data_IF_060206283283
#
_entry.id   IF_060206283283
#
_cell.length_a   1.000
_cell.length_b   1.000
_cell.length_c   1.000
_cell.angle_alpha   90.00
_cell.angle_beta   90.00
_cell.angle_gamma   90.00
#
_symmetry.space_group_name_H-M   'P 1'
#
loop_
_entity.id
_entity.type
_entity.pdbx_description
1 polymer ?
#
# COMPACT_ATOMS: atom_id res chain seq x y z
N UNK A 1 0.24 53.66 33.66
CA UNK A 1 1.28 54.03 32.89
C UNK A 1 1.99 52.50 32.21
N UNK A 2 2.25 51.78 31.19
CA UNK A 2 2.81 50.71 31.26
C UNK A 2 4.72 51.21 31.23
N UNK A 3 5.44 49.92 32.03
CA UNK A 3 6.33 50.65 32.19
C UNK A 3 7.22 50.30 31.02
N UNK A 4 7.85 51.17 30.24
CA UNK A 4 8.94 50.90 28.66
C UNK A 4 9.82 49.72 29.15
N UNK A 5 10.07 49.00 28.11
CA UNK A 5 10.46 47.94 28.04
C UNK A 5 12.45 48.38 28.18
N UNK A 6 13.21 48.47 29.06
CA UNK A 6 14.67 48.20 28.93
C UNK A 6 15.30 48.26 28.09
N UNK A 7 15.99 49.64 27.14
CA UNK A 7 16.71 49.28 26.37
C UNK A 7 17.48 48.32 26.17
N UNK A 8 17.79 48.02 24.90
CA UNK A 8 18.24 46.72 24.12
C UNK A 8 19.71 46.69 24.52
N UNK A 9 20.50 47.44 25.05
CA UNK A 9 21.87 47.91 24.95
C UNK A 9 22.24 47.10 26.51
N UNK A 10 21.96 47.10 27.02
CA UNK A 10 22.46 46.36 28.30
C UNK A 10 22.71 44.80 28.49
N UNK A 11 22.74 44.08 27.12
CA UNK A 11 22.57 42.82 27.16
C UNK A 11 23.28 42.34 26.19
N UNK A 12 24.21 43.13 25.10
CA UNK A 12 25.18 43.37 24.21
C UNK A 12 26.27 43.80 24.45
N UNK A 13 27.25 42.76 24.86
CA UNK A 13 28.59 43.44 25.03
C UNK A 13 29.49 43.12 23.65
N UNK A 14 30.53 43.67 22.98
CA UNK A 14 31.46 43.64 22.25
C UNK A 14 30.83 43.29 20.56
N UNK A 15 30.12 44.32 20.64
CA UNK A 15 29.46 44.20 18.89
C UNK A 15 30.35 44.34 18.28
N UNK A 16 30.55 43.64 16.78
CA UNK A 16 30.86 43.97 15.80
C UNK A 16 30.16 43.51 14.11
N UNK A 17 30.27 44.33 13.74
CA UNK A 17 29.44 44.72 12.58
C UNK A 17 29.95 43.32 11.30
N UNK A 18 29.49 42.24 10.69
CA UNK A 18 29.50 41.58 9.41
C UNK A 18 29.07 42.33 8.60
N UNK A 19 30.57 42.50 7.23
CA UNK A 19 30.82 43.07 5.81
C UNK A 19 30.03 44.51 5.77
N UNK A 20 30.18 45.14 6.92
CA UNK A 20 29.92 46.27 6.98
C UNK A 20 28.64 46.85 7.19
N UNK A 21 27.80 45.49 7.62
CA UNK A 21 26.10 45.32 7.46
C UNK A 21 25.78 46.10 9.17
N UNK A 22 24.86 46.72 9.04
CA UNK A 22 23.98 47.51 10.49
C UNK A 22 23.22 45.87 11.09
N UNK A 23 22.67 45.27 10.01
CA UNK A 23 21.66 44.20 10.36
C UNK A 23 22.52 42.53 10.30
N UNK A 24 23.84 42.83 10.48
CA UNK A 24 24.59 41.34 10.43
C UNK A 24 25.30 41.93 11.48
N UNK A 25 25.85 41.32 12.96
CA UNK A 25 27.18 41.84 13.76
C UNK A 25 26.70 40.03 14.45
N UNK A 26 28.51 40.21 15.04
CA UNK A 26 28.65 38.92 16.43
C UNK A 26 28.30 40.10 17.57
N UNK A 27 28.13 39.52 18.32
CA UNK A 27 27.97 39.59 19.95
C UNK A 27 28.18 38.66 21.22
N UNK A 28 28.93 39.41 22.06
CA UNK A 28 28.62 38.53 23.31
C UNK A 28 27.66 39.21 24.32
N UNK A 29 27.11 37.92 24.91
CA UNK A 29 26.27 38.00 26.74
C UNK A 29 27.38 38.24 27.56
N UNK A 30 27.02 38.99 28.38
CA UNK A 30 27.66 39.76 29.85
C UNK A 30 28.12 38.12 30.81
N UNK A 31 27.50 37.07 30.21
CA UNK A 31 27.55 35.58 31.03
C UNK A 31 28.11 34.70 30.43
N UNK A 32 28.04 34.67 28.90
CA UNK A 32 28.53 33.69 27.81
C UNK A 32 29.84 33.87 27.28
N UNK A 33 30.74 33.21 27.08
CA UNK A 33 32.11 33.43 26.48
C UNK A 33 31.89 32.82 25.57
N UNK A 34 30.58 31.96 24.90
CA UNK A 34 30.11 31.79 23.20
C UNK A 34 30.37 33.11 23.07
N UNK A 35 30.86 33.71 21.06
CA UNK A 35 30.08 34.16 20.62
C UNK A 35 28.51 34.21 20.05
N UNK A 36 28.10 35.35 19.87
CA UNK A 36 26.55 35.17 19.73
C UNK A 36 26.32 35.73 18.00
N UNK A 37 25.52 35.17 17.43
CA UNK A 37 25.20 36.52 16.16
C UNK A 37 23.85 36.95 16.06
N UNK A 38 23.87 38.06 15.16
CA UNK A 38 22.44 38.37 14.73
C UNK A 38 22.25 38.49 13.19
N UNK A 39 20.86 38.32 13.02
CA UNK A 39 21.48 38.31 11.38
C UNK A 39 19.50 38.86 11.36
N UNK A 40 19.47 40.23 10.07
CA UNK A 40 18.29 40.12 9.74
C UNK A 40 18.15 40.62 8.64
N UNK A 41 17.71 39.85 7.38
CA UNK A 41 17.59 39.84 6.52
C UNK A 41 16.19 39.65 5.87
N UNK A 42 15.78 40.76 4.96
CA UNK A 42 14.53 40.74 4.80
C UNK A 42 13.73 39.56 4.02
N UNK A 43 12.31 39.18 4.49
CA UNK A 43 11.93 37.70 4.56
C UNK A 43 12.26 37.12 5.65
N UNK A 44 13.44 36.94 6.40
CA UNK A 44 13.73 36.20 7.29
C UNK A 44 13.54 36.97 8.66
N UNK A 45 13.20 37.34 8.93
CA UNK A 45 12.82 37.75 10.36
C UNK A 45 14.54 38.32 10.94
N UNK A 46 14.05 38.27 12.40
CA UNK A 46 15.59 38.41 12.64
C UNK A 46 16.01 37.09 13.86
N UNK A 47 17.38 37.19 13.24
CA UNK A 47 17.69 35.87 14.22
C UNK A 47 18.80 36.23 15.32
N UNK A 48 18.78 35.63 16.48
CA UNK A 48 19.85 35.65 17.01
C UNK A 48 20.11 34.39 17.52
N UNK A 49 21.47 33.92 17.54
CA UNK A 49 21.75 32.48 17.82
C UNK A 49 23.09 32.52 18.16
N UNK A 50 23.64 31.37 18.91
CA UNK A 50 24.96 31.14 19.03
C UNK A 50 25.80 30.47 17.56
N UNK A 51 27.29 31.33 18.04
CA UNK A 51 28.08 30.83 16.59
C UNK A 51 28.43 29.41 16.66
N UNK A 52 28.24 29.03 18.41
CA UNK A 52 29.26 27.78 18.75
C UNK A 52 30.54 28.04 19.08
N UNK A 53 31.06 29.54 18.76
CA UNK A 53 32.81 29.80 18.77
C UNK A 53 33.06 29.95 20.04
N UNK A 54 33.91 29.66 20.68
CA UNK A 54 34.15 29.95 22.25
C UNK A 54 34.82 31.58 22.06
N UNK A 55 34.57 32.06 23.18
CA UNK A 55 35.61 33.51 22.80
C UNK A 55 36.09 33.73 24.72
N UNK A 56 37.06 35.04 25.11
CA UNK A 56 37.27 35.09 26.31
C UNK A 56 36.49 36.35 26.50
N UNK A 57 35.77 36.54 27.59
CA UNK A 57 35.09 37.69 28.13
C UNK A 57 36.13 39.07 28.25
N UNK A 58 37.41 38.99 28.51
CA UNK A 58 38.48 39.72 28.91
C UNK A 58 39.06 40.13 27.85
N UNK A 59 39.12 39.10 27.04
CA UNK A 59 39.99 39.54 25.55
C UNK A 59 38.95 38.98 24.26
N UNK A 60 39.11 40.29 23.72
CA UNK A 60 37.89 40.13 22.20
C UNK A 60 38.14 39.67 21.06
N UNK A 61 39.46 39.33 20.88
CA UNK A 61 39.81 38.93 19.81
C UNK A 61 39.93 37.36 20.11
N UNK A 62 39.79 36.82 21.25
CA UNK A 62 39.31 35.42 20.75
C UNK A 62 38.26 34.67 20.32
N UNK A 63 38.41 34.05 19.46
CA UNK A 63 37.38 33.28 18.44
C UNK A 63 36.45 34.42 17.83
N UNK A 64 37.19 35.59 17.62
CA UNK A 64 36.14 36.89 17.34
C UNK A 64 36.44 36.64 15.29
N UNK A 65 37.68 36.22 14.93
CA UNK A 65 37.84 36.04 13.62
C UNK A 65 36.43 34.74 12.77
N UNK A 66 36.73 33.45 13.87
CA UNK A 66 36.08 32.49 13.60
C UNK A 66 34.42 32.47 13.43
N UNK A 67 33.68 33.48 14.86
CA UNK A 67 32.55 34.20 15.01
C UNK A 67 32.15 34.74 13.50
N UNK A 68 32.98 35.68 13.33
CA UNK A 68 32.62 36.70 11.82
C UNK A 68 32.70 35.84 10.51
N UNK A 69 33.87 34.86 10.13
CA UNK A 69 33.94 33.86 9.08
C UNK A 69 32.51 33.25 9.26
N UNK A 70 32.01 32.47 10.59
CA UNK A 70 30.31 31.90 10.43
C UNK A 70 29.38 32.89 10.16
N UNK A 71 29.58 33.72 11.08
CA UNK A 71 28.24 34.65 11.01
C UNK A 71 28.44 35.16 9.38
N UNK A 72 29.32 35.54 8.34
CA UNK A 72 29.49 35.83 7.51
C UNK A 72 28.99 34.74 6.14
N UNK A 73 29.30 33.71 6.23
CA UNK A 73 28.54 32.33 5.30
C UNK A 73 26.93 32.06 5.62
N UNK A 74 26.61 32.56 7.22
CA UNK A 74 25.61 32.59 7.35
C UNK A 74 24.49 33.94 6.68
N UNK A 75 25.33 34.79 6.56
CA UNK A 75 24.35 35.88 5.88
C UNK A 75 24.43 35.55 4.36
N UNK A 76 25.84 35.22 3.87
CA UNK A 76 25.56 34.87 2.40
C UNK A 76 24.74 34.08 2.28
N UNK A 77 24.40 32.89 2.93
CA UNK A 77 23.28 31.74 3.07
C UNK A 77 22.26 32.57 2.91
N UNK A 78 21.58 33.28 3.60
CA UNK A 78 20.28 33.97 3.78
C UNK A 78 19.99 34.97 2.99
N UNK A 79 20.60 35.39 2.36
CA UNK A 79 20.81 36.58 0.94
C UNK A 79 20.85 35.28 -0.27
N UNK A 80 21.35 34.48 -0.45
CA UNK A 80 21.52 33.42 -1.38
C UNK A 80 19.70 33.21 -1.52
N UNK A 81 19.64 32.80 -0.54
CA UNK A 81 18.04 32.12 -0.19
C UNK A 81 16.55 33.07 -0.64
N UNK A 82 16.94 34.40 -0.24
CA UNK A 82 15.80 35.77 -0.70
C UNK A 82 16.06 35.85 -2.38
N UNK A 83 17.69 36.09 -2.65
CA UNK A 83 17.57 35.66 -4.16
C UNK A 83 17.30 34.95 -5.01
N UNK A 84 17.33 33.84 -4.30
CA UNK A 84 15.97 32.50 -5.45
C UNK A 84 14.92 32.42 -4.55
N UNK A 85 14.43 33.41 -4.08
CA UNK A 85 12.87 33.55 -3.36
C UNK A 85 12.46 32.37 -2.66
N UNK A 86 13.34 32.35 -1.78
CA UNK A 86 12.75 30.87 -0.79
C UNK A 86 12.39 31.37 0.12
N UNK A 87 11.42 30.42 1.07
CA UNK A 87 11.25 30.69 2.48
C UNK A 87 12.18 31.21 3.52
N UNK A 88 11.97 31.61 4.62
CA UNK A 88 12.53 31.19 5.68
C UNK A 88 12.37 30.03 6.10
N UNK A 89 13.78 29.53 6.77
CA UNK A 89 13.49 28.06 7.38
C UNK A 89 14.06 28.21 8.78
N UNK A 90 14.17 29.60 9.35
CA UNK A 90 14.97 30.11 10.60
C UNK A 90 13.94 29.15 11.47
N UNK A 91 13.02 29.25 12.05
CA UNK A 91 12.02 28.96 12.80
C UNK A 91 11.05 27.84 12.32
N UNK A 92 11.54 27.24 11.19
CA UNK A 92 10.69 25.99 10.58
C UNK A 92 11.25 24.69 11.09
N UNK A 93 10.57 23.67 11.88
CA UNK A 93 11.44 22.20 12.53
C UNK A 93 10.50 21.17 11.41
N UNK A 94 11.13 20.45 10.94
CA UNK A 94 11.35 19.02 10.35
C UNK A 94 9.39 18.54 10.49
N UNK A 95 9.18 18.18 11.69
CA UNK A 95 8.54 17.63 11.80
C UNK A 95 6.87 18.42 11.93
N UNK A 96 6.84 19.83 12.46
CA UNK A 96 5.96 20.76 12.10
C UNK A 96 5.62 20.61 10.62
N UNK A 97 6.51 20.37 9.71
CA UNK A 97 6.39 20.86 8.04
C UNK A 97 6.03 19.16 7.82
N UNK A 98 6.36 18.20 8.26
CA UNK A 98 5.41 16.67 8.12
C UNK A 98 3.73 16.61 8.47
N UNK A 99 3.94 17.41 9.55
CA UNK A 99 2.04 17.95 10.09
C UNK A 99 1.87 18.43 9.32
N UNK A 100 2.15 19.68 8.24
CA UNK A 100 1.65 20.82 7.07
C UNK A 100 1.24 19.74 6.00
N UNK A 101 2.32 18.75 5.42
CA UNK A 101 2.33 17.89 4.49
C UNK A 101 0.71 17.46 4.94
N UNK A 102 1.46 16.21 5.71
CA UNK A 102 -0.20 15.40 6.30
C UNK A 102 -1.32 16.12 5.88
N UNK A 103 -1.84 17.31 6.64
CA UNK A 103 -3.12 18.07 6.39
C UNK A 103 -3.32 18.00 5.13
N UNK A 104 -2.71 18.62 4.23
CA UNK A 104 -2.53 18.92 2.82
C UNK A 104 -2.77 17.73 2.02
N UNK A 105 -2.28 16.35 2.36
CA UNK A 105 -2.69 15.39 1.67
C UNK A 105 -4.11 14.83 2.00
N UNK A 106 -4.76 14.79 3.70
CA UNK A 106 -6.10 14.49 4.07
C UNK A 106 -6.57 15.42 3.76
N UNK A 107 -6.67 16.29 3.01
CA UNK A 107 -7.43 16.96 2.18
C UNK A 107 -8.08 16.87 0.80
N UNK A 108 -6.85 15.61 0.51
CA UNK A 108 -7.32 14.79 -0.84
C UNK A 108 -8.02 13.48 -1.10
N UNK A 109 -8.47 13.09 0.49
CA UNK A 109 -9.27 11.89 0.93
C UNK A 109 -10.25 11.80 0.05
N UNK A 110 -10.57 10.49 -0.75
CA UNK A 110 -11.96 10.35 -1.47
C UNK A 110 -12.24 8.57 -0.96
N UNK A 111 -13.28 8.56 -1.31
CA UNK A 111 -13.85 6.97 -0.24
C UNK A 111 -13.02 5.96 -1.40
N UNK A 112 -12.77 6.45 -2.93
CA UNK A 112 -11.80 5.28 -3.33
C UNK A 112 -10.99 6.54 -4.42
N UNK A 113 -10.26 5.23 -5.28
CA UNK A 113 -8.82 5.89 -5.81
C UNK A 113 -9.98 6.84 -7.27
N UNK A 114 -9.09 8.10 -7.22
CA UNK A 114 -9.35 9.02 -8.40
C UNK A 114 -7.89 9.70 -8.88
N UNK A 115 -7.96 9.97 -9.99
CA UNK A 115 -6.93 10.96 -10.03
C UNK A 115 -6.57 12.28 -9.67
N UNK A 116 -5.52 12.06 -8.60
CA UNK A 116 -5.27 13.69 -8.56
C UNK A 116 -5.84 13.47 -6.45
N UNK A 117 -6.19 12.26 -6.15
CA UNK A 117 -6.99 12.15 -4.72
C UNK A 117 -5.94 10.58 -4.07
N UNK A 118 -6.23 10.84 -2.72
CA UNK A 118 -5.79 9.34 -2.08
C UNK A 118 -7.34 8.80 -1.62
N UNK A 119 -6.77 7.91 -1.21
CA UNK A 119 -7.82 6.86 -0.29
C UNK A 119 -7.15 7.72 1.34
N UNK A 120 -8.21 7.15 2.44
CA UNK A 120 -7.92 7.00 3.42
C UNK A 120 -6.81 6.26 4.07
N UNK A 121 -6.49 5.10 3.82
CA UNK A 121 -5.94 3.92 3.73
C UNK A 121 -4.18 4.40 3.40
N UNK A 122 -4.55 4.75 2.00
CA UNK A 122 -2.92 5.51 1.47
C UNK A 122 -2.52 6.65 2.48
N UNK A 123 -3.61 7.53 3.09
CA UNK A 123 -3.17 8.91 3.73
C UNK A 123 -2.17 8.28 5.35
N UNK A 124 -2.87 6.81 5.92
CA UNK A 124 -2.48 6.53 7.09
C UNK A 124 -1.01 5.88 6.70
N UNK A 125 -0.75 5.25 5.98
CA UNK A 125 0.26 4.56 5.37
C UNK A 125 1.36 6.11 5.09
N UNK A 126 1.33 6.75 4.56
CA UNK A 126 2.20 7.66 4.71
C UNK A 126 2.47 8.50 6.12
N UNK A 127 1.45 8.56 7.04
CA UNK A 127 1.10 8.93 8.25
C UNK A 127 2.74 8.38 8.98
N UNK A 128 2.34 6.85 9.02
CA UNK A 128 3.62 5.68 9.32
C UNK A 128 4.80 5.68 9.13
N UNK A 129 4.61 5.61 7.60
CA UNK A 129 6.50 6.20 7.17
C UNK A 129 7.19 7.69 7.49
N UNK A 130 6.03 8.89 7.75
CA UNK A 130 6.75 9.82 7.97
C UNK A 130 7.14 9.88 10.03
N UNK A 131 5.76 8.97 10.26
CA UNK A 131 6.56 8.17 11.60
C UNK A 131 7.76 7.59 12.01
N UNK A 132 7.89 6.41 11.00
CA UNK A 132 9.63 5.94 11.01
C UNK A 132 10.47 6.79 10.20
N UNK A 133 10.52 8.09 9.59
CA UNK A 133 11.20 9.13 9.93
C UNK A 133 11.85 9.93 10.95
N UNK A 134 10.26 10.64 11.73
CA UNK A 134 10.64 10.62 13.06
C UNK A 134 11.58 10.25 13.70
N UNK A 135 11.06 8.82 13.66
CA UNK A 135 12.40 7.57 14.71
C UNK A 135 13.59 7.52 14.00
N UNK A 136 13.86 7.64 12.76
CA UNK A 136 15.26 7.71 12.41
C UNK A 136 15.94 9.42 12.86
N UNK A 137 15.31 9.98 13.06
CA UNK A 137 15.72 10.97 13.54
C UNK A 137 15.67 11.51 15.31
N UNK A 138 15.59 9.90 15.86
CA UNK A 138 15.05 9.95 17.69
C UNK A 138 14.20 10.68 17.88
N UNK A 139 13.21 11.09 17.10
CA UNK A 139 12.00 11.83 17.86
C UNK A 139 12.43 13.57 17.57
N UNK A 140 13.56 13.87 17.68
CA UNK A 140 14.16 15.17 17.87
C UNK A 140 13.08 15.98 16.84
N UNK A 141 12.70 17.04 16.76
CA UNK A 141 12.20 18.10 15.88
C UNK A 141 13.44 19.23 15.94
N UNK A 142 14.01 19.04 14.89
CA UNK A 142 15.36 19.64 14.69
C UNK A 142 14.92 20.47 13.30
N UNK A 143 15.40 21.89 13.65
CA UNK A 143 15.33 22.96 12.21
C UNK A 143 15.52 22.18 10.90
N UNK A 144 15.02 22.56 10.53
CA UNK A 144 15.30 22.14 8.43
C UNK A 144 16.85 22.35 8.27
N UNK A 145 17.51 23.66 9.16
CA UNK A 145 18.67 24.14 8.81
C UNK A 145 19.87 23.31 8.87
N UNK A 146 19.32 22.72 10.25
CA UNK A 146 20.26 21.42 10.77
C UNK A 146 19.97 19.64 9.71
N UNK A 147 19.47 20.14 8.38
CA UNK A 147 19.11 18.81 7.88
C UNK A 147 20.50 18.79 7.44
N UNK A 148 20.81 17.42 7.65
CA UNK A 148 22.14 16.45 7.32
C UNK A 148 22.11 15.39 5.74
N UNK A 149 22.29 15.78 4.29
CA UNK A 149 21.57 15.02 3.65
C UNK A 149 22.32 13.74 3.50
N UNK A 150 23.92 13.85 4.02
CA UNK A 150 24.35 12.62 4.14
C UNK A 150 23.88 11.57 5.42
N UNK A 151 23.53 11.93 6.16
CA UNK A 151 22.63 11.05 7.59
C UNK A 151 21.45 10.62 6.35
N UNK A 152 20.46 11.31 5.94
CA UNK A 152 19.29 11.29 4.67
C UNK A 152 19.55 9.75 3.57
N UNK A 153 20.80 10.44 3.18
CA UNK A 153 21.07 9.27 2.15
C UNK A 153 21.25 7.96 2.91
N UNK A 154 21.56 7.54 3.95
CA UNK A 154 21.78 6.35 5.04
C UNK A 154 20.50 5.98 5.09
N UNK A 155 19.26 6.44 5.17
CA UNK A 155 18.02 6.09 5.47
C UNK A 155 17.83 4.42 5.00
N UNK A 156 17.73 4.05 3.99
CA UNK A 156 17.43 2.32 3.79
C UNK A 156 18.22 1.32 4.49
N UNK A 157 19.72 1.70 4.18
CA UNK A 157 20.70 0.95 5.50
C UNK A 157 19.87 0.85 6.73
N UNK A 158 19.94 2.52 7.62
CA UNK A 158 19.13 2.34 8.58
C UNK A 158 17.88 1.60 8.97
N UNK A 159 16.96 1.42 7.81
CA UNK A 159 16.30 0.94 7.85
C UNK A 159 15.88 -0.22 7.69
N UNK A 160 16.61 -0.93 7.28
CA UNK A 160 17.12 -2.48 7.14
C UNK A 160 17.97 -2.87 8.27
N UNK A 161 18.14 -2.58 9.00
CA UNK A 161 19.15 -3.00 9.66
C UNK A 161 18.76 -2.72 11.27
N UNK A 162 18.21 -1.78 11.69
CA UNK A 162 18.11 -0.97 12.78
C UNK A 162 16.47 -1.73 13.35
N UNK A 163 16.52 -2.57 14.34
CA UNK A 163 15.61 -2.77 15.49
C UNK A 163 15.42 -2.00 16.37
N UNK A 164 14.34 -2.11 16.77
CA UNK A 164 14.07 -1.36 18.22
C UNK A 164 12.84 -1.65 18.74
N UNK A 165 13.13 -1.98 19.90
CA UNK A 165 11.64 -2.81 20.64
C UNK A 165 10.70 -1.34 20.99
N UNK A 166 9.26 -1.72 21.25
CA UNK A 166 8.13 -0.71 21.09
C UNK A 166 8.60 1.09 22.09
N UNK A 167 8.97 1.90 21.20
CA UNK A 167 9.00 3.22 21.53
C UNK A 167 7.36 3.38 21.07
N UNK A 168 6.43 4.04 21.66
CA UNK A 168 5.30 4.25 21.24
C UNK A 168 5.36 5.58 20.02
N UNK A 169 4.65 5.55 18.60
CA UNK A 169 3.42 4.71 18.74
C UNK A 169 3.61 4.03 17.71
N UNK A 170 5.32 3.04 17.20
CA UNK A 170 5.49 2.27 16.38
C UNK A 170 6.49 1.59 16.49
N UNK A 171 6.82 0.21 16.77
CA UNK A 171 7.77 -0.83 17.22
C UNK A 171 8.81 -0.63 15.48
N UNK A 172 9.96 -0.69 15.74
CA UNK A 172 11.12 -0.66 14.46
C UNK A 172 11.07 -2.25 14.56
N UNK A 173 11.07 -2.55 13.23
CA UNK A 173 11.72 -3.79 12.98
C UNK A 173 12.41 -3.72 11.22
N UNK A 174 13.47 -4.18 10.77
CA UNK A 174 13.57 -4.58 9.56
C UNK A 174 12.70 -5.39 8.64
N UNK A 175 12.29 -4.20 7.59
CA UNK A 175 11.63 -4.73 6.90
C UNK A 175 11.49 -6.10 5.98
N UNK A 176 10.90 -7.11 6.22
CA UNK A 176 11.07 -8.37 4.97
C UNK A 176 11.73 -8.66 3.99
N UNK A 177 11.00 -7.45 3.09
CA UNK A 177 11.18 -6.78 1.62
C UNK A 177 11.71 -5.60 1.54
N UNK A 178 12.55 -5.29 0.93
CA UNK A 178 13.26 -4.15 -0.12
C UNK A 178 11.67 -3.33 -0.83
N UNK A 179 10.84 -4.06 -0.75
CA UNK A 179 9.97 -3.30 -1.33
C UNK A 179 9.32 -2.30 -0.69
N UNK A 180 9.17 -3.02 0.75
CA UNK A 180 8.42 -1.78 1.92
C UNK A 180 9.33 -0.47 1.94
N UNK A 181 10.77 -0.49 2.16
CA UNK A 181 11.31 0.58 1.73
C UNK A 181 10.97 1.43 0.65
N UNK A 182 11.30 0.50 -0.67
CA UNK A 182 10.99 1.74 -1.90
C UNK A 182 9.70 2.11 -1.48
N UNK A 183 9.24 1.64 -0.99
CA UNK A 183 7.02 2.32 -0.46
C UNK A 183 7.33 3.70 0.01
N UNK A 184 8.35 3.22 1.86
CA UNK A 184 8.79 4.29 2.56
C UNK A 184 9.29 5.54 1.67
N UNK A 185 10.62 5.09 1.21
CA UNK A 185 11.01 6.27 0.05
C UNK A 185 10.47 6.86 -0.54
N UNK A 186 9.29 6.07 -1.35
CA UNK A 186 8.11 7.13 -2.40
C UNK A 186 7.37 8.48 -1.23
N UNK A 187 7.02 7.88 -0.34
CA UNK A 187 6.18 9.26 0.58
C UNK A 187 7.58 10.31 1.07
N UNK A 188 8.44 9.85 1.77
CA UNK A 188 9.77 10.45 2.33
C UNK A 188 10.46 11.43 0.84
N UNK A 189 10.19 11.20 -0.52
CA UNK A 189 10.23 11.73 -1.27
C UNK A 189 9.77 13.09 -1.59
N UNK A 190 7.91 12.56 -1.38
CA UNK A 190 6.69 13.37 -1.97
C UNK A 190 6.60 14.29 -0.76
N UNK A 191 7.32 14.05 0.39
CA UNK A 191 7.31 15.17 1.70
C UNK A 191 8.61 16.19 1.46
N UNK A 192 9.34 15.57 0.64
CA UNK A 192 10.42 16.55 0.56
C UNK A 192 10.35 17.49 -0.50
N UNK A 193 9.85 16.77 -1.86
CA UNK A 193 9.19 17.82 -2.97
C UNK A 193 8.13 18.65 -2.52
N UNK A 194 7.23 18.23 -1.28
CA UNK A 194 6.52 18.98 -1.16
C UNK A 194 7.29 20.85 -0.53
N UNK A 195 8.30 20.13 0.09
CA UNK A 195 9.20 21.11 1.03
C UNK A 195 9.85 22.15 -0.38
N UNK A 196 10.38 21.55 -0.93
CA UNK A 196 10.87 22.32 -2.33
C UNK A 196 9.66 23.17 -3.13
N UNK A 197 8.44 23.14 -3.34
CA UNK A 197 7.15 23.10 -3.93
C UNK A 197 6.65 24.47 -2.77
N UNK A 198 7.14 23.93 -1.30
CA UNK A 198 6.70 25.67 -0.51
C UNK A 198 7.97 26.30 -0.47
N UNK A 199 9.11 26.11 -1.26
CA UNK A 199 10.24 26.95 -1.12
C UNK A 199 11.33 27.03 -0.23
N UNK A 200 11.16 25.68 0.87
CA UNK A 200 11.99 25.22 2.28
C UNK A 200 13.23 25.23 1.63
N UNK A 201 12.86 24.19 0.50
CA UNK A 201 14.83 23.34 -0.05
C UNK A 201 14.69 23.46 -1.36
N UNK A 202 15.89 23.65 -1.69
CA UNK A 202 16.20 24.01 -3.47
C UNK A 202 16.02 22.75 -4.22
N UNK A 203 16.19 21.06 -3.28
CA UNK A 203 16.01 19.89 -4.05
C UNK A 203 15.45 19.18 -3.17
N UNK A 204 15.10 18.27 -3.90
CA UNK A 204 15.22 16.76 -3.08
C UNK A 204 15.92 16.13 -2.62
N UNK A 205 16.36 15.67 -1.33
CA UNK A 205 17.31 14.65 -0.68
C UNK A 205 17.66 13.62 -1.75
N UNK A 206 18.79 12.88 -1.87
CA UNK A 206 19.00 11.38 -2.84
C UNK A 206 19.34 10.94 -1.53
N UNK A 207 18.90 9.87 -1.82
CA UNK A 207 18.66 8.41 -0.88
C UNK A 207 19.82 7.14 -1.91
N UNK A 208 19.98 6.47 -1.01
CA UNK A 208 20.80 5.14 -1.37
C UNK A 208 20.17 4.72 -1.88
N UNK A 209 20.09 3.87 -3.04
CA UNK A 209 19.67 2.77 -4.16
C UNK A 209 19.55 1.93 -3.81
N UNK A 210 18.60 1.45 -3.73
CA UNK A 210 17.67 0.14 -3.35
C UNK A 210 17.89 -0.77 -4.38
N UNK A 211 18.22 -1.82 -4.65
CA UNK A 211 18.37 -2.96 -5.68
C UNK A 211 17.22 -3.92 -5.34
N UNK A 212 15.80 -3.50 -6.22
CA UNK A 212 15.15 -4.13 -6.18
C UNK A 212 15.13 -5.58 -6.81
N UNK A 213 14.61 -6.62 -5.58
CA UNK A 213 14.56 -8.16 -6.07
C UNK A 213 13.54 -8.23 -6.69
N UNK A 214 13.81 -8.85 -7.97
CA UNK A 214 13.04 -9.43 -8.98
C UNK A 214 12.27 -10.04 -8.51
N UNK A 215 10.47 -9.64 -8.46
CA UNK A 215 9.72 -10.56 -7.72
C UNK A 215 9.28 -11.78 -8.18
N UNK A 216 9.69 -12.40 -8.74
CA UNK A 216 9.78 -13.91 -9.14
C UNK A 216 9.70 -15.15 -7.68
N UNK A 217 10.49 -14.56 -6.58
CA UNK A 217 10.48 -15.18 -5.33
C UNK A 217 9.52 -14.72 -4.24
N UNK A 218 8.76 -13.95 -4.76
CA UNK A 218 7.72 -13.45 -3.61
C UNK A 218 6.15 -13.98 -4.05
N UNK A 219 5.83 -15.42 -4.62
CA UNK A 219 4.90 -15.88 -4.95
C UNK A 219 3.78 -16.13 -3.68
N UNK A 220 2.68 -15.75 -3.84
CA UNK A 220 2.26 -16.38 -2.62
C UNK A 220 1.65 -17.83 -2.73
N UNK A 221 1.59 -18.22 -1.79
CA UNK A 221 1.19 -19.85 -2.12
C UNK A 221 0.08 -19.79 -2.58
N UNK A 222 -0.55 -20.87 -2.87
CA UNK A 222 -1.89 -21.40 -3.33
C UNK A 222 -1.93 -22.98 -2.73
N UNK A 223 -3.32 -23.42 -2.55
CA UNK A 223 -3.49 -24.57 -2.56
C UNK A 223 -4.01 -25.52 -3.68
N UNK A 224 -3.42 -26.79 -3.30
CA UNK A 224 -3.68 -27.84 -4.75
C UNK A 224 -4.98 -28.21 -4.35
N UNK A 225 -5.69 -29.17 -5.25
CA UNK A 225 -7.26 -29.42 -5.13
C UNK A 225 -7.64 -30.42 -4.08
N UNK A 226 -6.46 -30.88 -3.34
CA UNK A 226 -6.62 -31.66 -2.34
C UNK A 226 -6.45 -30.89 -0.89
N UNK A 227 -5.18 -30.28 -0.68
CA UNK A 227 -5.49 -29.13 0.36
C UNK A 227 -6.59 -28.50 0.24
N UNK A 228 -7.12 -27.89 -0.49
CA UNK A 228 -8.40 -26.70 -0.95
C UNK A 228 -9.42 -27.81 -0.44
N UNK A 229 -9.78 -29.23 -0.87
CA UNK A 229 -10.96 -30.10 -0.39
C UNK A 229 -10.71 -30.05 1.28
N UNK A 230 -9.40 -30.93 1.62
CA UNK A 230 -9.45 -30.79 3.30
C UNK A 230 -9.44 -29.35 4.05
N UNK A 231 -8.57 -28.46 3.49
CA UNK A 231 -8.97 -26.99 4.24
C UNK A 231 -11.01 -26.43 4.63
N UNK A 232 -11.91 -26.85 3.29
CA UNK A 232 -12.98 -26.85 3.20
C UNK A 232 -13.64 -27.74 4.41
N UNK A 233 -13.37 -28.86 4.51
CA UNK A 233 -13.96 -29.98 5.30
C UNK A 233 -13.37 -29.46 6.93
N UNK A 234 -12.50 -29.17 7.07
CA UNK A 234 -12.08 -28.64 8.47
C UNK A 234 -12.75 -27.13 8.65
N UNK A 235 -12.99 -25.74 7.78
CA UNK A 235 -13.51 -24.94 8.22
C UNK A 235 -15.21 -25.25 8.46
N UNK A 236 -15.56 -25.97 7.34
CA UNK A 236 -16.96 -26.63 7.15
C UNK A 236 -17.52 -27.23 8.82
N UNK A 237 -16.29 -28.12 9.24
CA UNK A 237 -16.55 -28.89 10.88
C UNK A 237 -16.69 -27.41 11.88
N UNK A 238 -15.57 -26.32 11.68
CA UNK A 238 -15.32 -25.75 12.65
C UNK A 238 -16.64 -24.59 12.98
N UNK A 239 -17.05 -24.36 11.60
CA UNK A 239 -18.58 -23.59 11.59
C UNK A 239 -19.83 -23.97 12.16
N UNK A 240 -19.23 -25.33 12.02
CA UNK A 240 -21.03 -25.75 13.03
C UNK A 240 -20.30 -26.37 14.11
N UNK A 241 -19.39 -25.79 15.11
CA UNK A 241 -18.92 -26.58 16.47
C UNK A 241 -19.99 -26.05 17.43
N UNK A 242 -20.33 -26.76 18.10
CA UNK A 242 -21.29 -26.51 19.17
C UNK A 242 -21.06 -25.33 19.87
N UNK A 243 -19.64 -25.36 20.64
CA UNK A 243 -19.18 -24.61 21.60
C UNK A 243 -19.10 -23.33 21.60
N UNK A 244 -19.48 -22.75 19.94
CA UNK A 244 -19.47 -21.34 19.70
C UNK A 244 -20.65 -20.44 20.24
N UNK A 245 -20.57 -19.29 20.53
CA UNK A 245 -21.94 -18.69 20.59
C UNK A 245 -22.25 -18.02 19.00
N UNK A 246 -23.44 -17.80 19.03
CA UNK A 246 -24.58 -17.49 18.09
C UNK A 246 -23.63 -16.67 16.90
N UNK A 247 -23.32 -15.39 17.42
CA UNK A 247 -22.44 -15.11 16.84
C UNK A 247 -21.05 -15.36 16.26
N UNK A 248 -20.45 -16.02 16.79
CA UNK A 248 -19.23 -16.64 16.29
C UNK A 248 -19.57 -18.16 15.62
N UNK A 249 -20.68 -18.64 15.55
CA UNK A 249 -21.23 -19.40 14.32
C UNK A 249 -21.41 -18.99 13.13
N UNK A 250 -22.36 -17.72 13.46
CA UNK A 250 -22.87 -16.79 12.45
C UNK A 250 -21.48 -16.21 11.30
N UNK A 251 -20.28 -15.64 12.01
CA UNK A 251 -19.04 -15.13 11.70
C UNK A 251 -18.39 -15.93 10.97
N UNK A 252 -18.28 -17.69 11.39
CA UNK A 252 -17.74 -18.35 11.13
C UNK A 252 -18.30 -19.03 9.89
N UNK A 253 -19.56 -19.39 9.54
CA UNK A 253 -20.08 -19.93 8.34
C UNK A 253 -20.17 -19.05 7.33
N UNK A 254 -20.45 -17.60 7.81
CA UNK A 254 -20.33 -16.19 7.09
C UNK A 254 -18.85 -16.33 5.54
N UNK A 255 -17.81 -17.02 6.82
CA UNK A 255 -16.50 -16.86 6.30
C UNK A 255 -16.66 -18.25 5.30
N UNK A 256 -17.30 -19.35 5.76
CA UNK A 256 -16.97 -20.57 5.38
C UNK A 256 -17.59 -20.43 3.74
N UNK A 257 -18.84 -19.87 3.84
CA UNK A 257 -19.19 -18.80 2.25
C UNK A 257 -18.39 -18.03 1.85
N UNK A 258 -17.39 -17.59 2.04
CA UNK A 258 -16.56 -16.46 1.60
C UNK A 258 -15.47 -17.10 0.67
N UNK A 259 -14.86 -18.05 1.75
CA UNK A 259 -13.64 -18.77 0.72
C UNK A 259 -14.11 -19.24 -0.31
N UNK A 260 -15.26 -20.30 -0.77
CA UNK A 260 -15.78 -20.81 -1.72
C UNK A 260 -16.08 -19.88 -3.03
N UNK A 261 -17.14 -18.41 -2.53
CA UNK A 261 -17.41 -17.67 -3.46
C UNK A 261 -16.03 -16.78 -4.06
N UNK A 262 -14.60 -16.90 -3.04
CA UNK A 262 -13.50 -16.48 -3.66
C UNK A 262 -13.06 -17.16 -4.47
N UNK A 263 -12.86 -18.04 -4.09
CA UNK A 263 -12.37 -19.10 -4.92
C UNK A 263 -13.39 -19.36 -6.40
N UNK A 264 -14.45 -19.29 -6.34
CA UNK A 264 -15.11 -19.62 -8.13
C UNK A 264 -15.56 -18.20 -8.36
N UNK A 265 -15.06 -17.14 -7.90
CA UNK A 265 -15.65 -15.87 -8.54
C UNK A 265 -14.10 -15.50 -8.76
N UNK A 266 -12.93 -15.36 -8.35
CA UNK A 266 -11.85 -15.15 -8.57
C UNK A 266 -11.75 -13.48 -7.71
N UNK A 267 -12.36 -13.07 -6.70
CA UNK A 267 -12.68 -11.60 -6.09
C UNK A 267 -11.35 -11.66 -5.88
N UNK A 268 -10.88 -10.80 -5.19
CA UNK A 268 -10.07 -10.11 -3.82
C UNK A 268 -10.91 -9.94 -2.82
N UNK A 269 -10.47 -10.02 -1.64
CA UNK A 269 -11.03 -10.10 -0.52
C UNK A 269 -11.80 -8.74 0.01
N UNK A 270 -10.85 -7.82 -0.08
CA UNK A 270 -11.46 -6.39 -0.17
C UNK A 270 -12.61 -6.10 -1.34
N UNK A 271 -12.71 -6.79 -2.66
CA UNK A 271 -13.58 -6.41 -3.17
C UNK A 271 -15.36 -6.92 -2.71
N UNK A 272 -14.69 -8.56 -2.47
CA UNK A 272 -15.77 -9.07 -1.76
C UNK A 272 -16.58 -8.53 -1.05
N UNK A 273 -15.74 -7.95 0.29
CA UNK A 273 -15.87 -7.38 1.56
C UNK A 273 -16.76 -5.79 1.54
N UNK A 274 -17.03 -5.20 0.13
CA UNK A 274 -17.49 -3.92 -0.13
C UNK A 274 -18.69 -4.05 -1.38
N UNK A 275 -18.92 -5.99 -1.52
CA UNK A 275 -20.09 -6.16 -2.39
C UNK A 275 -21.10 -5.95 -1.67
N UNK A 276 -22.46 -5.30 -2.01
CA UNK A 276 -23.95 -5.26 -1.31
C UNK A 276 -24.35 -6.33 -2.74
N UNK A 277 -25.98 -6.21 -1.73
CA UNK A 277 -26.80 -6.97 -2.71
C UNK A 277 -27.56 -6.78 -3.87
N UNK A 278 -27.43 -5.37 -4.33
CA UNK A 278 -27.93 -4.99 -5.71
C UNK A 278 -26.47 -5.06 -7.02
N UNK A 279 -25.34 -5.96 -6.30
CA UNK A 279 -24.21 -6.11 -7.42
C UNK A 279 -24.33 -7.75 -7.55
N UNK A 280 -25.41 -8.43 -7.19
CA UNK A 280 -26.16 -9.99 -7.56
C UNK A 280 -26.61 -10.16 -8.62
N UNK A 281 -26.91 -10.24 -9.73
CA UNK A 281 -27.72 -10.59 -10.79
C UNK A 281 -28.11 -11.94 -11.46
N UNK A 282 -28.87 -12.44 -12.13
CA UNK A 282 -29.51 -13.18 -12.88
C UNK A 282 -27.99 -13.42 -14.17
N UNK A 283 -27.59 -14.57 -14.05
CA UNK A 283 -26.76 -14.68 -15.68
C UNK A 283 -27.67 -15.00 -16.73
N UNK A 284 -27.99 -13.93 -17.35
CA UNK A 284 -28.86 -14.64 -18.47
C UNK A 284 -28.31 -15.10 -19.79
N UNK A 285 -26.91 -14.43 -19.97
CA UNK A 285 -26.04 -14.75 -20.71
C UNK A 285 -25.70 -17.11 -20.15
N UNK A 286 -26.29 -17.11 -19.59
CA UNK A 286 -26.03 -19.01 -19.08
C UNK A 286 -27.35 -19.87 -19.41
N UNK A 287 -27.55 -20.74 -20.00
CA UNK A 287 -28.63 -21.42 -19.96
C UNK A 287 -29.60 -21.34 -18.91
N UNK A 288 -30.81 -21.62 -19.47
CA UNK A 288 -32.06 -21.18 -18.03
C UNK A 288 -32.08 -22.48 -17.33
N UNK A 289 -31.96 -23.90 -17.61
CA UNK A 289 -31.41 -24.77 -16.48
C UNK A 289 -30.40 -24.62 -15.53
N UNK A 290 -29.20 -23.68 -16.03
CA UNK A 290 -28.22 -23.87 -15.08
C UNK A 290 -28.45 -22.21 -14.47
N UNK A 291 -29.33 -21.30 -14.65
CA UNK A 291 -29.06 -20.04 -14.56
C UNK A 291 -29.49 -19.89 -13.00
N UNK A 292 -29.69 -20.89 -12.54
CA UNK A 292 -30.02 -21.17 -10.81
C UNK A 292 -28.84 -21.53 -9.98
N UNK A 293 -27.68 -21.62 -10.51
CA UNK A 293 -26.40 -21.87 -9.73
C UNK A 293 -25.48 -20.37 -9.90
N UNK A 294 -26.11 -19.51 -11.12
CA UNK A 294 -24.81 -18.71 -11.24
C UNK A 294 -25.46 -17.19 -11.49
N UNK A 295 -24.55 -16.56 -10.53
CA UNK A 295 -24.75 -15.26 -10.55
C UNK A 295 -23.88 -14.27 -12.04
N UNK A 296 -24.74 -13.16 -12.00
CA UNK A 296 -24.05 -12.17 -12.72
C UNK A 296 -23.34 -11.32 -11.50
N UNK A 297 -22.21 -10.85 -11.58
CA UNK A 297 -21.47 -10.71 -10.38
C UNK A 297 -21.33 -8.78 -11.03
N UNK A 298 -21.82 -7.80 -10.63
CA UNK A 298 -21.18 -6.32 -11.09
C UNK A 298 -20.45 -5.58 -9.90
N UNK A 299 -18.81 -5.89 -10.24
CA UNK A 299 -18.09 -5.07 -9.28
C UNK A 299 -17.83 -3.65 -9.43
N UNK A 300 -18.53 -2.65 -8.74
CA UNK A 300 -18.40 -0.83 -8.82
C UNK A 300 -17.03 -0.61 -8.26
N UNK A 301 -16.93 0.39 -9.02
CA UNK A 301 -15.69 0.92 -8.45
C UNK A 301 -15.44 1.14 -7.39
N UNK A 302 -16.28 1.36 -6.38
CA UNK A 302 -15.90 1.55 -4.96
C UNK A 302 -15.44 0.75 -4.12
N UNK A 303 -15.95 -0.58 -4.82
CA UNK A 303 -15.57 -1.80 -4.48
C UNK A 303 -13.81 -2.42 -4.49
N UNK A 304 -13.51 -2.13 -5.70
CA UNK A 304 -12.43 -2.33 -6.02
C UNK A 304 -11.01 -1.30 -5.65
N UNK A 305 -10.09 -1.65 -5.35
CA UNK A 305 -8.87 -1.50 -5.02
C UNK A 305 -8.35 0.00 -5.99
N UNK A 306 -8.91 -0.41 -7.84
CA UNK A 306 -7.96 -0.06 -8.36
C UNK A 306 -9.22 1.17 -9.42
N UNK A 307 -10.56 1.18 -8.87
CA UNK A 307 -11.72 1.82 -9.23
C UNK A 307 -12.11 1.59 -10.72
N UNK A 308 -11.60 0.14 -10.84
CA UNK A 308 -12.80 -0.01 -12.42
C UNK A 308 -13.68 -0.51 -12.05
N UNK A 309 -14.48 -1.07 -12.79
CA UNK A 309 -15.71 -1.22 -12.83
C UNK A 309 -15.35 -2.81 -14.18
N UNK A 310 -16.07 -3.94 -13.23
CA UNK A 310 -16.29 -5.50 -14.13
C UNK A 310 -17.39 -5.89 -13.60
N UNK A 311 -17.42 -6.65 -14.12
CA UNK A 311 -18.73 -8.02 -14.84
C UNK A 311 -17.90 -9.34 -14.34
N UNK A 312 -18.83 -10.73 -13.91
CA UNK A 312 -18.15 -11.41 -14.29
C UNK A 312 -19.23 -12.39 -14.04
N UNK A 313 -19.17 -13.65 -14.47
CA UNK A 313 -20.38 -14.80 -14.04
C UNK A 313 -19.76 -15.76 -13.03
N UNK A 314 -20.31 -16.12 -12.47
CA UNK A 314 -19.63 -17.05 -11.11
C UNK A 314 -20.73 -17.97 -10.53
N UNK A 315 -20.90 -19.20 -10.08
CA UNK A 315 -20.80 -20.61 -9.79
C UNK A 315 -21.35 -20.15 -8.19
N UNK A 316 -22.15 -19.53 -7.79
CA UNK A 316 -22.35 -18.80 -6.34
C UNK A 316 -23.27 -18.55 -5.41
N UNK A 317 -24.52 -18.58 -6.48
CA UNK A 317 -25.78 -18.42 -6.08
C UNK A 317 -25.86 -19.23 -4.50
N UNK A 318 -26.28 -20.57 -4.12
CA UNK A 318 -26.19 -21.25 -3.04
C UNK A 318 -25.11 -20.08 -1.97
N UNK A 319 -23.89 -19.88 -2.30
CA UNK A 319 -22.84 -19.77 -1.20
C UNK A 319 -23.59 -18.16 -0.72
N UNK A 320 -24.09 -17.28 -1.87
CA UNK A 320 -24.73 -16.25 -1.54
C UNK A 320 -26.36 -16.21 -0.43
N UNK A 321 -27.00 -16.72 -1.00
CA UNK A 321 -28.08 -17.48 -0.58
C UNK A 321 -27.98 -17.99 0.68
N UNK A 322 -27.22 -19.02 1.29
CA UNK A 322 -26.63 -19.20 2.73
C UNK A 322 -26.55 -18.03 3.45
N UNK A 323 -25.78 -16.67 2.93
CA UNK A 323 -25.45 -15.63 3.56
C UNK A 323 -26.56 -15.00 3.88
N UNK A 324 -27.31 -14.66 2.87
CA UNK A 324 -28.56 -14.14 2.94
C UNK A 324 -29.71 -14.67 4.32
N UNK A 325 -29.64 -15.58 4.46
CA UNK A 325 -30.20 -16.59 5.35
C UNK A 325 -29.80 -16.72 6.69
N UNK A 326 -27.93 -16.82 7.13
CA UNK A 326 -27.72 -16.67 7.76
C UNK A 326 -27.78 -14.96 8.21
N UNK A 327 -27.96 -13.94 7.75
CA UNK A 327 -28.36 -12.54 7.80
C UNK A 327 -29.75 -12.41 8.83
N UNK A 328 -30.77 -13.55 7.85
CA UNK A 328 -32.08 -13.21 8.49
C UNK A 328 -32.71 -12.27 7.77
N UNK A 329 -32.12 -12.33 5.98
CA UNK A 329 -32.15 -11.16 5.31
C UNK A 329 -33.58 -12.50 4.40
N UNK A 330 -34.52 -11.66 3.97
CA UNK A 330 -36.00 -12.44 3.28
C UNK A 330 -35.51 -12.59 1.70
N UNK A 331 -35.57 -13.45 1.08
CA UNK A 331 -36.00 -13.64 -0.06
C UNK A 331 -37.07 -12.86 -0.70
N UNK A 332 -36.64 -12.30 -1.93
CA UNK A 332 -37.47 -11.40 -2.52
C UNK A 332 -39.04 -12.39 -3.03
N UNK A 333 -40.30 -12.36 -2.83
CA UNK A 333 -41.28 -12.52 -3.27
C UNK A 333 -41.51 -13.26 -4.74
N UNK A 334 -42.14 -14.39 -5.24
CA UNK A 334 -42.34 -14.56 -6.59
C UNK A 334 -41.04 -14.99 -7.27
N UNK A 335 -39.87 -14.23 -7.02
CA UNK A 335 -38.40 -14.62 -7.32
C UNK A 335 -38.39 -15.43 -7.76
N UNK A 336 -37.78 -16.47 -8.79
CA UNK A 336 -36.96 -17.79 -9.01
C UNK A 336 -35.88 -17.25 -8.71
N UNK A 337 -35.02 -16.49 -8.66
CA UNK A 337 -33.89 -15.99 -8.10
C UNK A 337 -33.47 -15.55 -7.27
N UNK A 338 -32.97 -16.01 -6.26
CA UNK A 338 -32.45 -15.43 -4.67
C UNK A 338 -32.41 -13.72 -4.42
N UNK A 339 -33.10 -13.25 -4.92
CA UNK A 339 -32.67 -11.52 -5.16
C UNK A 339 -33.46 -10.74 -3.69
N UNK A 340 -32.60 -10.21 -3.14
CA UNK A 340 -33.50 -9.24 -1.58
C UNK A 340 -34.65 -8.31 -2.26
N UNK A 341 -35.60 -8.43 -1.07
CA UNK A 341 -36.14 -7.27 -1.16
C UNK A 341 -35.58 -5.62 -1.04
N UNK A 342 -35.71 -4.35 -2.12
CA UNK A 342 -35.47 -3.27 -2.31
C UNK A 342 -34.90 -2.72 -1.50
N UNK A 343 -35.47 -2.58 -0.16
CA UNK A 343 -34.60 -2.32 1.07
C UNK A 343 -33.31 -2.79 1.64
N UNK A 344 -33.40 -3.96 1.09
CA UNK A 344 -31.82 -4.86 1.26
C UNK A 344 -31.21 -4.76 0.41
N UNK A 345 -31.45 -4.15 -0.65
CA UNK A 345 -30.46 -4.06 -1.88
C UNK A 345 -28.99 -3.10 -1.81
N UNK A 346 -28.78 -2.40 -0.92
CA UNK A 346 -27.69 -1.54 -0.81
C UNK A 346 -27.26 -1.98 0.77
N UNK A 347 -27.80 -2.39 1.34
CA UNK A 347 -27.09 -3.31 2.56
C UNK A 347 -25.59 -4.38 2.33
N UNK A 348 -24.74 -4.41 2.77
CA UNK A 348 -23.43 -5.04 2.96
C UNK A 348 -23.75 -6.54 2.84
N UNK A 349 -23.14 -7.27 1.75
CA UNK A 349 -23.44 -8.83 1.69
C UNK A 349 -22.54 -9.30 3.87
N UNK A 350 -21.25 -9.54 3.39
CA UNK A 350 -20.61 -9.38 4.41
C UNK A 350 -21.06 -8.39 5.66
N UNK A 351 -22.01 -8.81 6.55
CA UNK A 351 -23.05 -7.73 7.84
C UNK A 351 -22.28 -8.42 9.26
N UNK A 352 -22.70 -7.54 10.08
CA UNK A 352 -22.60 -8.18 11.11
C UNK A 352 -23.24 -8.68 11.65
N UNK A 353 -23.37 -9.95 12.52
CA UNK A 353 -24.64 -10.35 13.22
C UNK A 353 -25.35 -9.84 13.54
N UNK A 354 -26.73 -9.65 13.82
CA UNK A 354 -27.72 -8.66 13.95
C UNK A 354 -27.53 -7.31 13.63
N UNK A 355 -26.95 -7.22 12.71
CA UNK A 355 -26.47 -5.57 12.38
C UNK A 355 -26.52 -5.57 11.06
N UNK A 356 -27.77 -6.03 9.75
CA UNK A 356 -27.26 -6.23 8.71
C UNK A 356 -26.86 -4.79 8.10
N UNK A 357 -27.18 -3.72 8.43
CA UNK A 357 -26.80 -2.53 7.55
C UNK A 357 -25.13 -2.16 7.86
N UNK A 358 -24.38 -3.24 9.23
CA UNK A 358 -23.02 -3.11 9.60
C UNK A 358 -22.42 -3.81 8.86
N UNK A 359 -21.28 -3.50 7.85
CA UNK A 359 -20.41 -4.50 7.28
C UNK A 359 -19.52 -5.30 8.47
N UNK A 360 -18.93 -6.27 8.02
CA UNK A 360 -18.59 -7.15 9.00
C UNK A 360 -17.04 -6.53 9.18
N UNK A 361 -16.59 -6.35 10.45
CA UNK A 361 -15.13 -5.34 10.91
C UNK A 361 -14.07 -6.19 10.04
N UNK A 362 -13.03 -5.83 10.10
CA UNK A 362 -11.46 -6.55 9.47
C UNK A 362 -11.00 -7.23 10.71
N UNK A 363 -11.48 -6.87 12.44
CA UNK A 363 -10.98 -7.43 13.24
C UNK A 363 -11.33 -8.58 13.59
N UNK A 364 -13.29 -8.95 13.04
CA UNK A 364 -13.64 -10.17 13.30
C UNK A 364 -12.96 -11.14 12.34
N UNK A 365 -13.00 -10.34 11.03
CA UNK A 365 -12.45 -11.24 9.78
C UNK A 365 -10.94 -11.93 10.00
N UNK A 366 -10.42 -11.05 10.10
CA UNK A 366 -9.01 -11.60 10.95
C UNK A 366 -8.62 -12.42 12.16
N UNK A 367 -9.67 -12.14 13.11
CA UNK A 367 -10.21 -13.11 14.34
C UNK A 367 -9.91 -14.57 13.80
N UNK A 368 -11.18 -14.61 13.01
CA UNK A 368 -11.71 -15.86 12.26
C UNK A 368 -10.61 -16.50 11.51
N UNK A 369 -9.68 -15.88 10.68
CA UNK A 369 -8.80 -16.17 9.28
C UNK A 369 -7.34 -16.89 10.66
N UNK A 370 -7.15 -16.30 11.53
CA UNK A 370 -6.35 -16.85 12.74
C UNK A 370 -6.33 -18.20 13.00
N UNK A 371 -7.84 -18.24 13.64
CA UNK A 371 -8.11 -19.62 14.34
C UNK A 371 -8.29 -20.69 12.76
N UNK A 372 -8.66 -20.16 11.45
CA UNK A 372 -8.30 -21.23 10.43
C UNK A 372 -7.30 -21.43 10.02
N UNK A 373 -6.26 -20.67 10.12
CA UNK A 373 -4.68 -20.95 9.76
C UNK A 373 -4.26 -21.66 11.20
N UNK A 374 -4.65 -21.55 12.04
CA UNK A 374 -3.73 -22.46 13.51
C UNK A 374 -4.60 -23.73 13.16
N UNK A 375 -5.71 -24.18 12.73
CA UNK A 375 -6.15 -25.51 12.27
C UNK A 375 -5.53 -26.03 11.29
N UNK A 376 -5.77 -25.71 10.12
CA UNK A 376 -5.02 -25.93 9.15
C UNK A 376 -3.67 -25.82 8.54
N UNK A 377 -2.89 -25.12 9.31
CA UNK A 377 -1.52 -25.19 8.98
C UNK A 377 -0.88 -25.85 8.98
N UNK A 378 -0.31 -26.76 10.34
CA UNK A 378 0.26 -27.75 10.61
C UNK A 378 -0.47 -29.37 10.11
N UNK A 379 -1.47 -29.44 9.72
CA UNK A 379 -1.97 -30.92 9.16
C UNK A 379 -2.31 -30.80 7.41
N UNK A 380 -2.36 -29.37 6.73
CA UNK A 380 -2.44 -29.84 5.46
C UNK A 380 -1.53 -28.54 4.51
N UNK A 381 -1.19 -27.61 5.41
CA UNK A 381 -0.17 -26.27 4.30
C UNK A 381 1.00 -26.42 4.56
N UNK A 382 1.85 -27.14 5.81
CA UNK A 382 3.04 -27.24 5.69
C UNK A 382 3.83 -26.05 6.32
N UNK A 383 4.70 -25.81 5.13
CA UNK A 383 5.87 -24.70 5.17
C UNK A 383 4.56 -23.17 4.28
N UNK A 384 3.57 -23.93 3.49
CA UNK A 384 2.68 -22.48 2.76
C UNK A 384 2.58 -21.24 3.87
N UNK A 385 2.72 -20.18 3.34
CA UNK A 385 2.04 -19.07 3.71
C UNK A 385 0.87 -19.18 3.59
N UNK A 386 -0.07 -19.69 3.57
CA UNK A 386 -1.55 -19.14 3.10
C UNK A 386 -2.26 -18.37 4.22
N UNK A 387 -2.71 -17.29 2.86
CA UNK A 387 -4.05 -16.23 3.25
C UNK A 387 -5.14 -16.34 2.42
N UNK A 388 -6.12 -15.45 3.16
CA UNK A 388 -7.30 -14.89 2.61
C UNK A 388 -7.04 -14.79 0.91
N UNK A 389 -6.04 -13.98 0.50
CA UNK A 389 -5.31 -14.23 -0.99
C UNK A 389 -5.15 -15.07 -1.46
N UNK A 390 -4.73 -16.59 -0.84
CA UNK A 390 -4.14 -17.57 -1.62
C UNK A 390 -5.59 -18.29 -2.00
N UNK A 391 -6.46 -18.07 -1.67
CA UNK A 391 -7.83 -18.46 -2.34
C UNK A 391 -8.51 -18.42 -3.31
N UNK A 392 -8.25 -16.89 -3.80
CA UNK A 392 -8.13 -16.30 -5.44
C UNK A 392 -7.18 -17.23 -5.92
N UNK A 393 -6.02 -16.95 -5.44
CA UNK A 393 -4.85 -17.97 -6.27
C UNK A 393 -5.20 -18.97 -6.56
N UNK A 394 -5.61 -19.94 -5.95
CA UNK A 394 -5.72 -21.53 -5.88
C UNK A 394 -6.88 -21.18 -6.86
N UNK A 395 -8.08 -20.47 -7.04
CA UNK A 395 -9.08 -20.35 -7.86
C UNK A 395 -8.64 -20.11 -9.62
N UNK A 396 -7.22 -19.44 -9.44
CA UNK A 396 -7.05 -18.78 -10.61
C UNK A 396 -6.42 -20.25 -11.26
N UNK A 397 -5.34 -20.88 -10.39
CA UNK A 397 -4.88 -22.06 -10.64
C UNK A 397 -5.23 -22.83 -11.25
N UNK A 398 -6.52 -23.71 -10.51
CA UNK A 398 -7.50 -24.60 -10.90
C UNK A 398 -8.20 -23.85 -12.37
N UNK A 399 -8.11 -23.04 -12.67
CA UNK A 399 -8.88 -22.65 -13.74
C UNK A 399 -7.90 -22.75 -14.82
N UNK A 400 -6.56 -22.49 -14.63
CA UNK A 400 -5.65 -23.05 -15.40
C UNK A 400 -5.14 -23.95 -15.83
N UNK A 401 -5.28 -24.82 -14.82
CA UNK A 401 -5.31 -25.85 -14.85
C UNK A 401 -6.23 -27.26 -15.86
N UNK A 402 -7.73 -25.87 -15.98
CA UNK A 402 -8.81 -26.31 -16.45
C UNK A 402 -8.49 -25.83 -18.03
N UNK A 403 -7.46 -24.95 -18.24
CA UNK A 403 -7.19 -24.80 -19.66
C UNK A 403 -8.17 -23.67 -20.01
N UNK A 404 -8.77 -23.10 -19.13
CA UNK A 404 -9.24 -21.65 -19.49
C UNK A 404 -8.62 -20.40 -19.82
N UNK A 405 -9.41 -20.01 -20.86
CA UNK A 405 -8.28 -19.05 -21.61
C UNK A 405 -7.78 -17.67 -20.82
N UNK A 406 -6.70 -17.76 -21.15
CA UNK A 406 -5.93 -16.55 -19.72
C UNK A 406 -6.68 -15.09 -19.79
N UNK A 407 -7.14 -14.76 -21.41
CA UNK A 407 -7.99 -13.91 -21.72
C UNK A 407 -9.45 -13.61 -20.54
N UNK A 408 -9.87 -14.41 -20.99
CA UNK A 408 -11.20 -14.59 -19.70
C UNK A 408 -10.29 -14.61 -18.26
N UNK A 409 -10.02 -15.60 -18.58
CA UNK A 409 -9.04 -15.27 -16.57
C UNK A 409 -9.38 -13.96 -16.39
N UNK A 410 -8.21 -13.16 -17.09
CA UNK A 410 -8.02 -11.63 -17.18
C UNK A 410 -9.44 -10.80 -16.88
N UNK A 411 -9.44 -11.07 -17.44
CA UNK A 411 -11.25 -10.22 -17.11
C UNK A 411 -12.31 -10.62 -15.97
N UNK A 412 -11.82 -11.71 -15.78
CA UNK A 412 -12.99 -12.41 -14.57
C UNK A 412 -12.16 -11.90 -13.51
N UNK A 413 -10.90 -12.18 -13.65
CA UNK A 413 -10.08 -11.68 -12.09
C UNK A 413 -10.08 -10.42 -11.88
N UNK A 414 -10.03 -9.63 -12.62
CA UNK A 414 -9.90 -8.46 -13.19
C UNK A 414 -8.02 -8.38 -12.20
N UNK A 415 -7.39 -8.50 -13.20
CA UNK A 415 -5.60 -9.44 -13.08
C UNK A 415 -5.06 -8.59 -14.78
N UNK A 416 -4.03 -8.46 -14.49
CA UNK A 416 -3.29 -8.03 -16.07
C UNK A 416 -3.03 -9.11 -16.64
N UNK A 417 -2.70 -9.71 -17.68
CA UNK A 417 -1.96 -10.94 -18.59
C UNK A 417 -1.06 -10.53 -18.11
N UNK A 418 -0.06 -10.21 -18.27
CA UNK A 418 1.13 -10.15 -17.74
C UNK A 418 1.53 -11.03 -16.26
N UNK A 419 0.92 -10.23 -15.07
CA UNK A 419 1.13 -10.74 -13.84
C UNK A 419 -0.13 -12.37 -13.85
N UNK A 420 -0.83 -12.81 -14.87
CA UNK A 420 -1.33 -14.36 -14.73
C UNK A 420 0.05 -14.84 -15.54
N UNK A 421 0.55 -14.29 -16.50
CA UNK A 421 1.76 -15.51 -16.95
C UNK A 421 2.59 -15.25 -15.96
N UNK A 422 3.20 -14.29 -15.02
CA UNK A 422 4.07 -14.39 -14.47
C UNK A 422 3.76 -15.16 -13.15
N UNK A 423 2.67 -15.35 -12.76
CA UNK A 423 2.16 -16.35 -11.50
C UNK A 423 2.19 -17.47 -11.98
N UNK A 424 1.22 -17.64 -12.90
CA UNK A 424 0.76 -18.86 -13.06
C UNK A 424 1.24 -20.09 -14.20
N UNK A 425 1.69 -19.28 -15.12
CA UNK A 425 2.03 -20.09 -16.21
C UNK A 425 3.13 -21.10 -16.14
N UNK A 426 4.28 -20.87 -15.28
CA UNK A 426 5.99 -21.13 -15.01
C UNK A 426 5.77 -22.64 -14.37
N UNK A 427 4.37 -23.10 -13.78
CA UNK A 427 4.21 -23.98 -13.19
C UNK A 427 3.88 -25.75 -14.27
N UNK A 428 3.42 -24.49 -15.73
CA UNK A 428 3.00 -25.50 -16.81
C UNK A 428 4.26 -26.54 -17.60
N UNK A 429 5.43 -25.53 -17.73
CA UNK A 429 6.31 -26.17 -18.41
C UNK A 429 6.82 -27.98 -17.88
N UNK A 430 6.57 -28.13 -16.83
CA UNK A 430 7.07 -29.19 -16.38
C UNK A 430 6.36 -30.73 -15.88
N UNK A 431 4.95 -30.21 -16.09
CA UNK A 431 3.82 -30.47 -16.01
C UNK A 431 3.48 -31.58 -16.79
N UNK A 432 2.92 -32.77 -16.58
CA UNK A 432 2.12 -34.17 -17.01
C UNK A 432 1.36 -33.58 -18.28
N UNK A 433 0.59 -32.87 -18.12
CA UNK A 433 -0.56 -32.30 -18.95
C UNK A 433 -0.11 -31.22 -20.08
N UNK A 434 0.88 -30.61 -19.71
CA UNK A 434 2.22 -29.84 -21.13
C UNK A 434 2.46 -30.75 -22.42
N UNK A 435 3.23 -32.00 -21.73
CA UNK A 435 3.32 -33.08 -22.30
C UNK A 435 1.95 -34.01 -23.23
N UNK A 436 0.68 -34.10 -22.19
CA UNK A 436 0.25 -34.26 -23.02
C UNK A 436 -0.74 -33.03 -24.00
N UNK A 437 -0.37 -32.08 -24.29
CA UNK A 437 -1.17 -31.03 -25.03
C UNK A 437 0.19 -31.07 -26.15
N UNK A 438 1.33 -31.25 -26.04
CA UNK A 438 2.26 -31.04 -26.95
C UNK A 438 1.91 -32.32 -27.64
N UNK A 439 1.87 -33.61 -27.03
CA UNK A 439 2.06 -34.79 -27.82
C UNK A 439 0.67 -34.62 -28.80
N UNK A 440 -0.64 -34.32 -28.10
CA UNK A 440 -1.83 -33.76 -29.04
C UNK A 440 -1.42 -33.16 -30.16
N UNK A 441 -0.87 -31.98 -30.32
CA UNK A 441 -0.79 -31.17 -31.51
C UNK A 441 0.15 -31.92 -32.62
N UNK A 442 1.30 -32.44 -31.46
CA UNK A 442 2.58 -33.85 -32.51
C UNK A 442 1.36 -34.78 -33.38
N UNK A 443 0.19 -35.61 -32.58
CA UNK A 443 -0.67 -35.92 -33.36
C UNK A 443 -1.58 -35.66 -34.96
N UNK A 444 -1.89 -34.07 -34.22
CA UNK A 444 -2.48 -33.18 -35.31
C UNK A 444 -1.34 -32.77 -36.51
N UNK A 445 -0.39 -32.40 -36.44
CA UNK A 445 0.66 -32.25 -36.85
C UNK A 445 0.53 -33.60 -38.04
N UNK A 446 0.88 -34.85 -37.23
CA UNK A 446 1.20 -36.07 -37.93
C UNK A 446 0.33 -35.98 -38.93
N UNK A 447 -1.12 -35.85 -38.64
CA UNK A 447 -2.32 -36.31 -39.23
C UNK A 447 -2.27 -35.26 -40.69
N UNK A 448 -1.92 -33.87 -40.40
CA UNK A 448 -1.36 -32.79 -41.66
C UNK A 448 -0.96 -33.18 -41.97
N UNK A 449 0.32 -34.01 -41.67
CA UNK A 449 1.44 -34.04 -42.75
C UNK A 449 1.21 -35.56 -43.58
N UNK A 450 0.51 -36.44 -43.50
CA UNK A 450 -0.48 -37.60 -43.52
C UNK A 450 -1.59 -37.12 -44.93
N UNK A 451 -1.99 -35.93 -44.79
CA UNK A 451 -2.97 -35.62 -45.50
C UNK A 451 -2.52 -34.90 -46.60
N UNK A 452 -1.42 -34.21 -46.51
CA UNK A 452 -0.43 -33.87 -47.30
C UNK A 452 0.39 -34.83 -48.18
N UNK A 453 0.55 -35.59 -47.86
CA UNK A 453 1.48 -36.54 -48.29
C UNK A 453 0.61 -37.39 -49.31
N UNK A 454 -0.97 -37.79 -49.36
CA UNK A 454 -2.36 -38.42 -49.80
C UNK A 454 -2.51 -37.35 -50.62
N UNK A 455 -2.55 -36.30 -50.51
CA UNK A 455 -2.36 -34.88 -51.54
C UNK A 455 -1.24 -34.67 -52.88
N UNK A 456 -0.15 -35.06 -52.41
CA UNK A 456 0.75 -35.44 -53.23
C UNK A 456 0.97 -36.28 -54.54
N UNK A 457 0.50 -37.55 -53.69
CA UNK A 457 -0.01 -38.70 -54.34
C UNK A 457 -0.99 -38.76 -55.57
N UNK A 458 -1.99 -37.83 -55.40
CA UNK A 458 -3.20 -38.04 -56.20
C UNK A 458 -2.48 -36.70 -57.22
N UNK A 459 -1.78 -35.62 -56.63
CA UNK A 459 -1.61 -34.20 -57.78
C UNK A 459 -0.22 -35.41 -58.39
N UNK A 460 0.20 -36.09 -58.41
CA UNK A 460 1.30 -37.05 -59.28
C UNK A 460 0.78 -38.44 -60.30
N UNK A 461 -0.73 -38.68 -59.74
CA UNK A 461 -1.38 -38.94 -60.59
C UNK A 461 -2.13 -38.73 -61.50
N UNK A 462 -2.53 -37.09 -61.29
CA UNK A 462 -2.95 -35.98 -62.29
C UNK A 462 -2.33 -35.58 -63.45
N UNK A 463 -0.94 -35.47 -63.46
CA UNK A 463 0.67 -35.10 -63.99
C UNK A 463 0.42 -36.52 -65.14
N UNK A 464 0.29 -37.40 -64.94
CA UNK A 464 0.30 -39.06 -65.53
C UNK A 464 -0.60 -39.39 -66.49
N UNK A 465 -1.56 -38.28 -66.89
CA UNK A 465 -2.69 -38.29 -67.84
C UNK A 465 -2.55 -37.29 -68.57
N UNK A 466 -1.87 -37.39 -68.97
CA UNK A 466 -1.49 -36.72 -71.37
C UNK A 466 -1.43 -37.82 -71.78
#
# INVERSE_FOLDING_TARGET
MPKGRPSTNKWVKHKVNVLNQRNCYIYKRPRSTIWQYYLQVDGEGQLRRSTGVEGDNDDINVGQKEALYFTEQKYIEARGRENYGMKSIVTKKLFDLMDDFLEEEKKRIKPYNQPGFITAETWRVKTHHLNLLRKFYKMVNQPIEKLNYDQLYDYPYWRGTTTCPKLNPVAITPPKTQQTICSELTTIRAYFAFLVRKKYLLKVPEFRKIVRERKTDNRRDYLTAREYKQTLNTVLAWSKSKVATKSQLYNRQVLYNSIIIMTNSLLRVGTLRNLVWRDLDVAENVPKDEQHRFHLIRVRKEATKVGTRRTLISPTVEYFSRIRELAGIPKKPKSRFPHVPEEYMNLPILSKFSRVEERMGDGTFYRCWKEIKDKCKSRYWGQKNITWYSFRHSGISFNVERQVPLMTLSKTAGTGLKELELVYYHHEAESKKTWELLNQNRVFFDRINKERETLVDYAEVLDGIE
#
